data_IF_498008159374
#
_entry.id   IF_498008159374
#
_cell.length_a   1.000
_cell.length_b   1.000
_cell.length_c   1.000
_cell.angle_alpha   90.00
_cell.angle_beta   90.00
_cell.angle_gamma   90.00
#
_symmetry.space_group_name_H-M   'P 1'
#
loop_
_entity.id
_entity.type
_entity.pdbx_description
1 polymer ?
#
# COMPACT_ATOMS: atom_id res chain seq x y z
N UNK A 1 -13.32 -6.21 -1.81
CA UNK A 1 -14.10 -4.70 -1.24
C UNK A 1 -13.41 -3.63 -1.81
N UNK A 2 -14.22 -2.53 -2.38
CA UNK A 2 -13.74 -1.45 -2.84
C UNK A 2 -14.24 -0.65 -1.83
N UNK A 3 -13.04 0.21 -1.87
CA UNK A 3 -13.19 1.36 -0.36
C UNK A 3 -12.66 2.60 -1.10
N UNK A 4 -12.20 2.34 -2.52
CA UNK A 4 -12.34 3.71 -3.47
C UNK A 4 -12.93 5.03 -2.90
N UNK A 5 -14.40 5.13 -2.51
CA UNK A 5 -14.79 6.17 -2.11
C UNK A 5 -14.64 6.86 -0.84
N UNK A 6 -13.73 6.27 -0.41
CA UNK A 6 -13.13 6.69 0.93
C UNK A 6 -12.16 7.77 0.89
N UNK A 7 -11.68 8.02 -0.62
CA UNK A 7 -10.48 8.90 -1.05
C UNK A 7 -11.64 10.15 -1.93
N UNK A 8 -10.98 11.24 -1.63
CA UNK A 8 -11.60 12.37 -2.48
C UNK A 8 -11.12 12.36 -3.93
N UNK A 9 -9.86 11.87 -4.01
CA UNK A 9 -9.04 11.75 -5.36
C UNK A 9 -9.78 10.85 -6.32
N UNK A 10 -10.66 11.38 -7.18
CA UNK A 10 -11.20 9.84 -7.78
C UNK A 10 -10.34 9.28 -9.24
N UNK A 11 -8.79 9.40 -9.00
CA UNK A 11 -7.97 9.14 -10.01
C UNK A 11 -7.51 7.82 -8.97
N UNK A 12 -7.37 7.84 -7.57
CA UNK A 12 -7.24 6.52 -6.35
C UNK A 12 -8.28 5.62 -6.28
N UNK A 13 -7.94 3.80 -7.17
CA UNK A 13 -8.33 3.57 -6.48
C UNK A 13 -7.55 2.68 -5.32
N UNK A 14 -8.65 1.72 -4.80
CA UNK A 14 -8.27 1.61 -3.34
C UNK A 14 -9.26 0.19 -3.29
N UNK A 15 -8.64 -1.37 -2.67
CA UNK A 15 -9.05 -2.84 -2.85
C UNK A 15 -8.39 -3.52 -1.83
N UNK A 16 -9.10 -4.09 -0.81
CA UNK A 16 -8.82 -4.88 -0.07
C UNK A 16 -10.03 -6.17 -0.41
N UNK A 17 -9.13 -7.65 -0.08
CA UNK A 17 -10.35 -8.94 0.36
C UNK A 17 -10.31 -9.75 1.21
N UNK A 18 -11.03 -9.59 1.77
CA UNK A 18 -11.26 -11.16 2.96
C UNK A 18 -11.00 -12.13 2.41
N UNK A 19 -10.93 -12.96 0.91
CA UNK A 19 -11.18 -14.48 0.58
C UNK A 19 -9.51 -14.34 0.64
N UNK A 20 -9.61 -15.60 0.55
CA UNK A 20 -8.65 -16.64 0.92
C UNK A 20 -7.93 -16.88 -0.64
N UNK A 21 -7.51 -16.63 -1.19
CA UNK A 21 -6.85 -17.09 -2.90
C UNK A 21 -6.77 -18.60 -2.79
N UNK A 22 -6.64 -19.30 -3.45
CA UNK A 22 -6.05 -20.42 -3.56
C UNK A 22 -4.59 -20.70 -4.11
N UNK A 23 -3.98 -19.43 -4.23
CA UNK A 23 -2.28 -19.14 -4.95
C UNK A 23 -2.34 -17.99 -3.98
N UNK A 24 -0.71 -18.20 -3.29
CA UNK A 24 -0.12 -17.25 -2.08
C UNK A 24 0.68 -16.44 -2.91
N UNK A 25 1.04 -15.29 -2.43
CA UNK A 25 2.51 -14.56 -2.78
C UNK A 25 2.11 -13.84 -3.99
N UNK A 26 2.56 -13.73 -5.18
CA UNK A 26 3.14 -13.14 -6.45
C UNK A 26 1.48 -13.21 -7.16
N UNK A 27 0.71 -14.60 -7.26
CA UNK A 27 -0.30 -14.96 -7.91
C UNK A 27 -1.26 -14.73 -7.39
N UNK A 28 -1.65 -14.82 -6.17
CA UNK A 28 -2.86 -14.57 -5.52
C UNK A 28 -2.90 -12.90 -5.37
N UNK A 29 -1.68 -12.15 -5.56
CA UNK A 29 -1.58 -10.38 -5.70
C UNK A 29 -2.42 -10.19 -7.45
N UNK A 30 -2.20 -11.37 -8.42
CA UNK A 30 -2.72 -10.71 -9.37
C UNK A 30 -3.94 -11.25 -10.11
N UNK A 31 -4.59 -12.22 -9.09
CA UNK A 31 -5.78 -12.84 -8.92
C UNK A 31 -6.37 -11.64 -8.67
N UNK A 32 -5.71 -11.00 -7.17
CA UNK A 32 -7.00 -9.84 -6.80
C UNK A 32 -6.81 -8.76 -7.56
N UNK A 33 -5.85 -8.26 -8.32
CA UNK A 33 -5.71 -7.11 -8.82
C UNK A 33 -6.52 -7.54 -10.31
N UNK A 34 -6.21 -8.23 -11.16
CA UNK A 34 -7.59 -9.20 -12.29
C UNK A 34 -8.83 -8.57 -12.22
N UNK A 35 -9.00 -9.22 -10.64
CA UNK A 35 -10.56 -9.09 -10.02
C UNK A 35 -11.07 -8.01 -9.75
N UNK A 36 -10.17 -6.95 -9.46
CA UNK A 36 -10.33 -5.16 -9.14
C UNK A 36 -10.17 -4.63 -10.35
N UNK A 37 -9.75 -5.18 -11.83
CA UNK A 37 -9.70 -4.41 -12.71
C UNK A 37 -8.46 -3.42 -12.71
N UNK A 38 -7.43 -4.05 -12.10
CA UNK A 38 -5.82 -3.36 -12.06
C UNK A 38 -5.02 -4.13 -13.32
N UNK A 39 -3.90 -3.25 -13.72
CA UNK A 39 -3.14 -3.98 -14.39
C UNK A 39 -2.31 -5.24 -13.74
N UNK A 40 -2.27 -6.46 -14.28
CA UNK A 40 -1.57 -7.02 -13.16
C UNK A 40 0.17 -6.81 -13.28
N UNK A 41 0.58 -6.38 -14.49
CA UNK A 41 1.68 -6.62 -14.94
C UNK A 41 2.61 -4.86 -14.23
N UNK A 42 1.48 -4.02 -13.39
CA UNK A 42 2.09 -3.05 -12.90
C UNK A 42 2.23 -3.06 -11.70
N UNK A 43 2.25 -4.35 -10.91
CA UNK A 43 2.30 -4.40 -9.41
C UNK A 43 3.97 -4.38 -9.35
N UNK A 44 3.91 -3.22 -8.01
CA UNK A 44 4.92 -3.01 -6.87
C UNK A 44 4.55 -4.03 -5.68
N UNK A 45 5.41 -5.01 -5.66
CA UNK A 45 5.12 -6.00 -4.53
C UNK A 45 6.67 -6.44 -3.76
N UNK A 46 6.28 -5.76 -2.50
CA UNK A 46 7.62 -5.47 -1.15
C UNK A 46 7.39 -6.46 -0.53
N UNK A 47 9.03 -7.12 -0.48
CA UNK A 47 9.14 -8.01 0.57
C UNK A 47 8.99 -7.86 1.85
N UNK A 48 8.03 -7.75 2.68
CA UNK A 48 7.18 -7.63 3.88
C UNK A 48 8.14 -8.45 5.13
N UNK A 49 9.03 -7.69 5.50
CA UNK A 49 9.74 -8.11 6.66
C UNK A 49 9.71 -7.73 8.30
N UNK A 50 8.05 -7.14 8.49
CA UNK A 50 8.10 -6.10 9.26
C UNK A 50 8.96 -5.49 10.27
N UNK A 51 9.57 -4.43 9.05
CA UNK A 51 10.51 -3.58 9.50
C UNK A 51 9.99 -2.40 9.79
N UNK A 52 10.67 -0.82 9.22
CA UNK A 52 9.91 0.29 8.95
C UNK A 52 10.48 0.87 7.49
N UNK A 53 11.14 -0.09 7.35
CA UNK A 53 11.63 0.23 5.34
C UNK A 53 10.63 0.63 4.51
N UNK A 54 10.48 1.90 3.76
CA UNK A 54 9.47 2.38 3.13
C UNK A 54 9.89 3.35 1.83
N UNK A 55 9.61 2.29 1.01
CA UNK A 55 10.65 2.57 -0.66
C UNK A 55 9.36 3.79 -1.67
N UNK A 56 10.17 4.42 -2.09
CA UNK A 56 9.38 5.36 -3.30
C UNK A 56 9.38 4.57 -4.43
N UNK A 57 8.54 4.02 -5.52
CA UNK A 57 8.83 3.33 -6.80
C UNK A 57 8.54 3.81 -7.77
N UNK A 58 9.27 3.84 -8.70
CA UNK A 58 9.04 4.37 -10.32
C UNK A 58 8.52 3.25 -11.25
N UNK A 59 9.42 2.08 -10.96
CA UNK A 59 8.91 0.76 -11.58
C UNK A 59 7.84 -0.36 -11.08
N UNK A 60 7.41 -1.17 -11.41
CA UNK A 60 6.94 -2.90 -10.94
C UNK A 60 7.37 -3.79 -10.13
N UNK A 61 6.92 -4.56 -9.96
CA UNK A 61 7.98 -5.78 -9.74
C UNK A 61 8.39 -6.11 -8.49
N UNK A 62 9.34 -6.69 -8.10
CA UNK A 62 9.37 -7.07 -6.98
C UNK A 62 10.15 -6.08 -5.88
N UNK A 63 10.21 -5.55 -4.68
CA UNK A 63 11.01 -4.09 -3.92
C UNK A 63 11.73 -5.21 -2.82
N UNK A 64 13.09 -4.98 -2.65
CA UNK A 64 13.55 -6.03 -1.39
C UNK A 64 13.04 -4.95 -0.48
N UNK A 65 13.00 -6.48 0.85
CA UNK A 65 13.06 -6.15 2.14
C UNK A 65 12.49 -4.19 2.76
N UNK A 66 11.34 -4.40 2.55
CA UNK A 66 10.36 -3.08 2.92
C UNK A 66 8.91 -3.17 3.45
N UNK A 67 8.53 -2.63 4.21
CA UNK A 67 7.07 -2.48 4.54
C UNK A 67 5.96 -1.52 4.09
N UNK A 68 6.54 -0.63 3.60
CA UNK A 68 5.76 0.21 2.75
C UNK A 68 6.25 0.55 1.45
N UNK A 69 5.67 0.62 0.40
CA UNK A 69 5.49 1.33 -0.81
C UNK A 69 4.51 2.40 -1.40
N UNK A 70 5.66 3.81 -1.51
CA UNK A 70 4.77 4.85 -2.37
C UNK A 70 5.10 4.55 -3.89
N UNK A 71 4.02 5.52 -4.52
CA UNK A 71 4.20 5.74 -5.74
C UNK A 71 3.51 6.97 -6.81
N UNK A 72 4.54 8.08 -7.39
CA UNK A 72 3.61 9.08 -8.16
C UNK A 72 3.37 8.55 -10.13
N UNK A 73 3.70 7.54 -10.03
CA UNK A 73 3.37 6.50 -11.47
C UNK A 73 1.82 6.22 -11.20
N UNK A 74 0.73 6.75 -11.87
CA UNK A 74 -0.67 6.17 -12.08
C UNK A 74 -1.26 5.15 -12.55
N UNK A 75 0.16 4.24 -13.06
CA UNK A 75 0.04 3.04 -14.47
C UNK A 75 0.58 2.27 -13.06
N UNK A 76 0.91 2.64 -11.61
CA UNK A 76 1.52 1.49 -10.85
C UNK A 76 0.37 1.17 -9.65
N UNK A 77 0.75 -0.12 -9.32
CA UNK A 77 -0.29 -0.52 -8.29
C UNK A 77 0.59 -1.13 -6.91
N UNK A 78 0.06 0.28 -5.90
CA UNK A 78 1.22 -0.55 -4.35
C UNK A 78 -0.04 -2.04 -4.05
N UNK A 79 0.52 -3.18 -3.81
CA UNK A 79 0.27 -4.25 -3.30
C UNK A 79 1.05 -4.73 -2.03
N UNK A 80 -0.06 -5.20 -1.00
CA UNK A 80 0.86 -5.98 0.07
C UNK A 80 -0.13 -7.19 0.52
N UNK A 81 0.40 -7.66 1.31
CA UNK A 81 -0.52 -8.71 1.85
C UNK A 81 -0.24 -8.79 3.35
N UNK A 82 -1.45 -9.13 4.04
CA UNK A 82 -2.10 -9.01 5.44
C UNK A 82 -2.91 -10.32 6.01
N UNK A 83 -1.92 -10.75 7.39
CA UNK A 83 -1.96 -11.57 8.44
C UNK A 83 -2.57 -10.96 9.81
N UNK A 84 -3.46 -10.53 10.02
CA UNK A 84 -3.41 -9.67 11.16
C UNK A 84 -3.27 -8.50 11.41
N UNK A 85 -2.19 -7.85 10.60
CA UNK A 85 -1.43 -7.16 10.25
C UNK A 85 -2.11 -6.05 9.73
N UNK A 86 -2.11 -4.45 9.84
CA UNK A 86 -2.82 -3.06 9.71
C UNK A 86 -2.50 -2.93 8.10
N UNK A 87 -3.10 -2.81 7.48
CA UNK A 87 -3.20 -2.59 6.12
C UNK A 87 -3.52 -1.04 6.25
N UNK A 88 -1.91 -0.44 5.88
CA UNK A 88 -2.55 1.49 5.65
C UNK A 88 -2.79 1.62 4.57
N UNK A 89 -4.23 2.56 4.01
CA UNK A 89 -3.70 3.18 2.62
C UNK A 89 -3.28 4.85 2.73
N UNK A 90 -2.58 5.20 1.88
CA UNK A 90 -2.30 6.86 1.69
C UNK A 90 -2.63 6.80 0.28
N UNK A 91 -3.88 7.76 0.61
CA UNK A 91 -3.81 8.63 -1.17
C UNK A 91 -3.84 10.16 -0.75
N UNK A 92 -3.00 10.77 -1.66
CA UNK A 92 -3.17 12.54 -2.10
C UNK A 92 -3.77 12.91 -2.37
N UNK A 93 -4.84 13.77 -2.17
CA UNK A 93 -6.08 14.48 -2.41
C UNK A 93 -6.36 14.75 -3.37
N UNK A 94 -5.23 15.38 -3.97
CA UNK A 94 -5.12 15.79 -5.37
C UNK A 94 -3.92 15.14 -6.50
N UNK A 95 -2.99 15.01 -6.29
CA UNK A 95 -2.48 14.23 -6.87
C UNK A 95 -2.15 13.12 -7.36
N UNK A 96 -1.65 12.02 -8.49
CA UNK A 96 -1.55 10.58 -8.59
C UNK A 96 -0.50 10.14 -7.07
N UNK A 97 -0.31 10.48 -5.97
CA UNK A 97 0.83 10.22 -5.01
C UNK A 97 -0.02 8.86 -4.64
N UNK A 98 0.50 7.85 -4.36
CA UNK A 98 -0.29 7.00 -3.51
C UNK A 98 0.39 6.23 -2.22
N UNK A 99 0.10 5.26 -1.89
CA UNK A 99 1.17 4.61 -1.27
C UNK A 99 -0.16 3.12 -0.26
N UNK A 100 0.49 2.15 0.04
CA UNK A 100 0.40 1.36 0.96
C UNK A 100 1.60 0.35 1.60
N UNK A 101 1.21 0.61 2.90
CA UNK A 101 2.16 0.20 4.10
C UNK A 101 1.61 -0.98 4.96
N UNK A 102 2.13 -1.83 5.14
CA UNK A 102 2.14 -3.20 5.72
C UNK A 102 2.67 -2.88 7.63
N UNK A 103 1.57 -2.39 8.70
CA UNK A 103 1.77 -1.95 9.89
C UNK A 103 1.78 -3.17 10.84
N UNK A 104 2.81 -3.70 10.71
CA UNK A 104 2.69 -4.79 12.07
C UNK A 104 3.07 -4.31 13.00
N UNK A 105 2.97 -5.46 14.25
CA UNK A 105 3.09 -5.08 15.56
C UNK A 105 5.45 -4.57 15.92
N UNK A 106 5.95 -5.00 15.23
CA UNK A 106 7.20 -4.27 14.82
C UNK A 106 7.35 -3.22 14.53
N UNK A 107 6.69 -3.07 13.24
CA UNK A 107 6.85 -1.82 12.01
C UNK A 107 6.30 -0.85 13.35
N UNK A 108 4.87 -0.87 13.42
CA UNK A 108 4.37 -0.01 14.87
C UNK A 108 5.20 0.64 16.00
N UNK A 109 5.81 -0.62 16.55
CA UNK A 109 6.81 0.18 17.75
C UNK A 109 8.11 0.70 17.30
N UNK A 110 8.77 0.31 16.23
CA UNK A 110 9.87 0.51 15.81
C UNK A 110 9.61 2.12 15.09
N UNK A 111 8.06 2.79 14.76
CA UNK A 111 7.83 3.83 14.28
C UNK A 111 7.91 3.84 12.66
N UNK A 112 6.57 2.86 11.79
CA UNK A 112 6.58 3.15 10.49
C UNK A 112 5.80 4.20 9.90
N UNK A 113 5.08 4.89 10.91
CA UNK A 113 4.41 6.13 9.96
C UNK A 113 5.39 7.21 10.35
N UNK A 114 6.01 7.53 11.29
CA UNK A 114 6.96 8.40 11.65
C UNK A 114 7.63 8.49 10.14
N UNK A 115 8.36 7.16 10.06
CA UNK A 115 9.35 6.91 8.43
C UNK A 115 8.55 7.35 7.13
N UNK A 116 7.03 6.58 7.06
CA UNK A 116 6.39 7.06 6.11
C UNK A 116 6.20 8.54 5.70
N UNK A 117 5.99 9.60 6.57
CA UNK A 117 5.73 11.00 6.80
C UNK A 117 7.47 11.77 6.45
N UNK A 118 8.22 11.05 7.10
CA UNK A 118 9.78 11.26 6.63
C UNK A 118 10.53 10.96 5.09
N UNK A 119 9.81 9.87 4.63
CA UNK A 119 9.80 9.31 3.23
C UNK A 119 9.22 10.38 2.32
N UNK A 120 7.79 10.79 2.44
CA UNK A 120 6.91 11.18 1.68
C UNK A 120 7.94 12.91 2.01
N UNK A 121 7.71 13.64 3.08
CA UNK A 121 8.93 14.56 2.81
C UNK A 121 9.88 14.95 2.12
N UNK A 122 10.63 13.47 1.89
CA UNK A 122 11.85 13.50 1.43
C UNK A 122 11.67 14.10 -0.26
N UNK A 123 10.47 13.12 -0.64
CA UNK A 123 9.89 13.14 -1.84
C UNK A 123 8.69 14.45 -2.23
N UNK A 124 9.12 15.69 -1.42
CA UNK A 124 8.19 16.82 -1.12
C UNK A 124 7.25 16.47 -1.09
N UNK A 125 6.38 15.62 -0.27
CA UNK A 125 4.46 15.59 -0.09
C UNK A 125 4.90 15.27 1.08
N UNK A 126 3.39 16.71 1.82
CA UNK A 126 3.32 16.78 2.81
C UNK A 126 1.52 16.21 3.31
N UNK A 127 2.15 15.22 4.58
CA UNK A 127 1.55 14.46 5.11
C UNK A 127 0.01 14.59 5.30
N UNK A 128 -0.27 16.38 5.77
CA UNK A 128 -1.28 16.90 5.71
C UNK A 128 -2.36 16.95 4.49
N UNK A 129 -1.64 16.61 3.43
CA UNK A 129 -2.23 16.50 2.05
C UNK A 129 -2.84 15.55 1.63
N UNK A 130 -2.57 13.95 2.47
CA UNK A 130 -2.98 13.13 2.26
C UNK A 130 -4.48 12.17 3.14
N UNK A 131 -5.42 11.61 2.74
CA UNK A 131 -5.95 10.85 3.26
C UNK A 131 -5.80 9.52 3.58
N UNK A 132 -6.01 9.24 4.43
CA UNK A 132 -5.29 7.92 5.32
C UNK A 132 -6.27 6.94 5.57
N UNK A 133 -6.49 5.64 5.33
CA UNK A 133 -7.52 4.56 5.44
C UNK A 133 -6.56 3.17 5.81
N UNK A 134 -7.54 3.00 7.50
CA UNK A 134 -6.65 1.77 7.47
C UNK A 134 -7.85 0.55 7.30
N UNK A 135 -7.31 -0.48 6.65
CA UNK A 135 -8.04 -1.56 6.09
C UNK A 135 -8.30 -2.00 7.21
N UNK A 136 -8.83 -3.68 7.30
CA UNK A 136 -9.12 -4.35 8.00
C UNK A 136 -7.65 -5.30 8.87
N UNK A 137 -8.08 -5.03 9.96
CA UNK A 137 -7.18 -6.11 10.92
C UNK A 137 -6.94 -6.58 12.01
N UNK A 138 -6.43 -7.46 12.42
CA UNK A 138 -7.25 -8.00 13.85
C UNK A 138 -7.36 -6.90 14.79
N UNK A 139 -8.58 -7.02 15.60
CA UNK A 139 -9.24 -5.98 16.69
C UNK A 139 -8.88 -6.91 18.52
N UNK A 140 -8.35 -6.42 18.75
CA UNK A 140 -8.38 -6.79 20.54
C UNK A 140 -9.91 -6.50 21.02
#
# INVERSE_FOLDING_TARGET
MDISTRFSNPGIKAIFSYKSFTAEGVEGRKTLAEAAGFNTVSLIIPNQIHSTHILFCSDQGRVPDCDGVFSTNPILVCSIQVADCMPVYFAHRAEPVFGLVHAGWRGLVNGIFSESGTVLKYYEHVLTDFEIVIGPSIQN
#
